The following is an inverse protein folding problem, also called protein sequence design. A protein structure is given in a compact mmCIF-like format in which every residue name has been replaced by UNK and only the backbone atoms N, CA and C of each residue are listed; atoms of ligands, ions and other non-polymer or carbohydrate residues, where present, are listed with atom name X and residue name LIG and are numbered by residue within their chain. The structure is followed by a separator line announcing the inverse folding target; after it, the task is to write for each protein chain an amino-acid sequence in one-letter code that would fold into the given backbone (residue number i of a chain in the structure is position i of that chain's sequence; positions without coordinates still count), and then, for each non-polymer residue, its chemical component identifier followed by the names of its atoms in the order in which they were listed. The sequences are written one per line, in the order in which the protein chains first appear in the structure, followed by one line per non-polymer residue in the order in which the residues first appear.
data_IF_614982027824
#
_entry.id   IF_614982027824
#
_cell.length_a   1.000
_cell.length_b   1.000
_cell.length_c   1.000
_cell.angle_alpha   90.00
_cell.angle_beta   90.00
_cell.angle_gamma   90.00
#
_symmetry.space_group_name_H-M   'P 1'
#
loop_
_entity.id
_entity.type
_entity.pdbx_description
1 polymer ?
#
# COMPACT_ATOMS: atom_id res chain seq x y z
N UNK A 1 12.46 -11.02 28.66
CA UNK A 1 13.34 -10.83 27.29
C UNK A 1 12.95 -9.03 26.94
N UNK A 2 14.01 -8.38 26.57
CA UNK A 2 13.83 -7.26 25.72
C UNK A 2 13.16 -7.27 24.24
N UNK A 3 12.07 -6.68 24.23
CA UNK A 3 11.83 -6.92 22.30
C UNK A 3 12.14 -5.66 21.92
N UNK A 4 12.45 -5.69 20.71
CA UNK A 4 13.76 -5.10 19.91
C UNK A 4 12.40 -4.89 18.78
N UNK A 5 12.81 -3.27 18.02
CA UNK A 5 12.04 -3.28 16.28
C UNK A 5 13.09 -4.16 15.96
N UNK A 6 12.05 -4.20 14.56
CA UNK A 6 12.73 -5.35 13.18
C UNK A 6 11.64 -4.88 12.22
N UNK A 7 12.36 -4.01 11.13
CA UNK A 7 11.72 -4.04 10.14
C UNK A 7 11.21 -5.00 9.37
N UNK A 8 10.00 -5.30 9.02
CA UNK A 8 9.28 -6.54 8.05
C UNK A 8 9.12 -5.67 6.62
N UNK A 9 9.69 -6.39 5.77
CA UNK A 9 10.13 -6.06 4.60
C UNK A 9 8.57 -6.55 3.78
N UNK A 10 8.02 -5.82 3.02
CA UNK A 10 6.90 -5.38 2.01
C UNK A 10 6.93 -6.75 1.79
N UNK A 11 7.95 -7.71 0.97
CA UNK A 11 7.81 -9.01 0.20
C UNK A 11 7.37 -10.06 0.70
N UNK A 12 7.56 -9.97 2.09
CA UNK A 12 7.29 -11.35 3.21
C UNK A 12 5.78 -11.03 3.63
N UNK A 13 5.95 -9.91 3.79
CA UNK A 13 4.34 -9.94 3.65
C UNK A 13 3.02 -10.59 2.46
N UNK A 14 2.41 -11.42 3.12
CA UNK A 14 1.66 -12.71 2.52
C UNK A 14 -0.15 -11.62 2.92
N UNK A 15 -0.20 -11.26 3.59
CA UNK A 15 -1.67 -10.12 3.40
C UNK A 15 -1.77 -9.26 4.81
N UNK A 16 -2.43 -8.34 5.14
CA UNK A 16 -3.07 -7.49 5.68
C UNK A 16 -3.85 -8.02 6.72
N UNK A 17 -4.03 -7.55 8.00
CA UNK A 17 -5.28 -7.09 8.19
C UNK A 17 -5.35 -6.10 9.31
N UNK A 18 -6.74 -5.70 9.99
CA UNK A 18 -7.24 -4.96 10.91
C UNK A 18 -6.64 -5.42 12.11
N UNK A 19 -5.92 -4.66 12.75
CA UNK A 19 -5.40 -4.79 14.44
C UNK A 19 -6.78 -4.84 15.26
N UNK A 20 -7.30 -5.89 15.77
CA UNK A 20 -8.43 -5.96 16.68
C UNK A 20 -8.56 -5.14 17.70
N UNK A 21 -7.80 -4.60 17.86
CA UNK A 21 -7.94 -3.32 19.12
C UNK A 21 -7.21 -2.03 18.42
N UNK A 22 -7.89 -1.03 18.10
CA UNK A 22 -7.69 0.12 17.72
C UNK A 22 -6.48 0.81 18.72
N UNK A 23 -5.66 0.81 18.36
CA UNK A 23 -3.59 1.21 18.90
C UNK A 23 -3.67 2.38 17.69
N UNK A 24 -4.76 2.81 17.41
CA UNK A 24 -4.47 4.42 16.57
C UNK A 24 -4.28 3.81 14.47
N UNK A 25 -4.06 4.69 13.99
CA UNK A 25 -3.36 4.81 12.81
C UNK A 25 -2.69 3.88 12.73
N UNK A 26 -2.86 3.13 11.58
CA UNK A 26 -1.54 1.80 11.74
C UNK A 26 -1.38 0.71 12.24
N UNK A 27 -2.21 0.30 12.80
CA UNK A 27 -1.89 -1.03 13.55
C UNK A 27 -2.39 -2.08 12.78
N UNK A 28 -1.45 -2.94 11.83
CA UNK A 28 -1.52 -3.88 11.35
C UNK A 28 -1.34 -5.40 11.74
N UNK A 29 -2.27 -6.60 11.57
CA UNK A 29 -1.62 -7.95 11.95
C UNK A 29 -1.35 -8.11 10.42
N UNK A 30 -0.22 -9.02 10.10
CA UNK A 30 -0.01 -9.89 8.57
C UNK A 30 0.28 -10.86 8.79
N UNK A 31 0.16 -11.86 7.83
CA UNK A 31 0.42 -13.07 7.69
C UNK A 31 1.84 -12.86 6.83
N UNK A 32 2.63 -13.79 7.41
CA UNK A 32 4.24 -13.49 6.16
C UNK A 32 3.99 -14.81 5.44
N UNK A 33 4.59 -14.70 4.56
CA UNK A 33 4.90 -16.18 3.65
C UNK A 33 5.40 -17.40 4.23
N UNK A 34 5.94 -17.09 4.87
CA UNK A 34 6.70 -18.51 5.73
C UNK A 34 5.45 -19.10 6.73
N UNK A 35 4.36 -18.49 6.97
CA UNK A 35 3.49 -19.11 7.72
C UNK A 35 3.64 -18.10 9.01
N UNK A 36 4.26 -17.30 9.41
CA UNK A 36 4.50 -16.46 10.88
C UNK A 36 3.16 -15.45 10.59
N UNK A 37 2.82 -15.05 11.60
CA UNK A 37 2.17 -13.63 11.52
C UNK A 37 2.65 -12.81 12.70
N UNK A 38 2.64 -11.33 12.60
CA UNK A 38 3.29 -10.36 13.52
C UNK A 38 2.09 -8.93 13.79
N UNK A 39 1.96 -8.33 14.71
CA UNK A 39 1.75 -6.93 14.31
C UNK A 39 2.82 -6.18 13.38
N UNK A 40 2.06 -5.44 12.20
CA UNK A 40 3.35 -4.18 11.88
C UNK A 40 2.53 -2.61 12.38
N UNK A 41 3.82 -1.81 12.73
CA UNK A 41 3.16 -0.97 12.41
C UNK A 41 3.82 -0.10 11.22
N UNK A 42 3.25 1.45 10.57
CA UNK A 42 3.69 1.80 9.84
C UNK A 42 4.76 2.95 9.84
N UNK A 43 5.51 2.93 9.01
CA UNK A 43 6.25 4.23 9.36
C UNK A 43 6.39 5.43 8.24
N UNK A 44 6.07 6.52 8.48
CA UNK A 44 6.21 8.17 7.42
C UNK A 44 7.30 7.81 6.67
N UNK A 45 8.81 7.29 6.97
CA UNK A 45 9.58 7.57 6.16
C UNK A 45 9.01 6.50 4.91
N UNK A 46 8.76 5.41 5.16
CA UNK A 46 8.03 4.25 4.52
C UNK A 46 8.32 2.82 5.10
N UNK A 47 7.53 2.18 5.06
CA UNK A 47 7.72 0.39 5.28
C UNK A 47 7.19 0.08 6.46
N UNK A 48 7.00 -1.09 6.99
CA UNK A 48 6.51 -1.98 8.21
C UNK A 48 8.17 -2.04 9.17
N UNK A 49 7.52 -1.78 10.40
CA UNK A 49 8.45 -2.38 11.66
C UNK A 49 7.38 -3.03 12.45
N UNK A 50 7.99 -4.07 13.15
CA UNK A 50 7.02 -4.84 14.32
C UNK A 50 8.44 -4.48 15.69
N UNK A 51 7.77 -4.90 16.69
CA UNK A 51 8.14 -5.16 18.24
C UNK A 51 8.26 -6.11 18.65
N UNK A 52 9.06 -6.99 18.88
CA UNK A 52 8.72 -8.50 19.32
C UNK A 52 10.35 -8.80 20.09
N UNK A 53 10.19 -9.87 20.71
CA UNK A 53 11.24 -10.57 20.83
C UNK A 53 11.43 -11.89 20.96
N UNK A 54 10.89 -12.09 19.88
CA UNK A 54 10.60 -13.89 19.07
C UNK A 54 11.74 -13.77 18.37
N UNK A 55 12.41 -15.18 18.27
CA UNK A 55 14.22 -15.04 18.20
C UNK A 55 13.60 -15.19 16.33
N UNK A 56 13.28 -16.17 16.36
CA UNK A 56 12.68 -17.09 14.75
C UNK A 56 12.31 -16.17 14.00
N UNK A 57 11.27 -14.91 14.45
CA UNK A 57 10.48 -14.03 13.92
C UNK A 57 11.80 -13.00 13.17
N UNK A 58 12.26 -12.54 14.17
CA UNK A 58 13.64 -11.55 13.83
C UNK A 58 14.73 -12.17 13.26
N UNK A 59 14.93 -13.23 13.53
CA UNK A 59 16.02 -13.93 12.17
C UNK A 59 15.62 -14.47 11.10
N UNK A 60 14.55 -14.41 10.67
CA UNK A 60 13.18 -14.92 9.31
C UNK A 60 13.84 -12.90 9.13
N UNK A 61 13.06 -12.22 9.54
CA UNK A 61 13.18 -10.73 9.23
C UNK A 61 14.23 -10.14 8.50
N UNK A 62 15.71 -10.52 9.11
CA UNK A 62 16.93 -10.07 9.05
C UNK A 62 17.47 -10.78 8.44
N UNK A 63 17.40 -11.79 7.76
CA UNK A 63 17.79 -13.05 6.92
C UNK A 63 17.37 -12.20 5.24
N UNK A 64 15.88 -11.94 5.87
CA UNK A 64 15.47 -11.88 4.18
C UNK A 64 15.21 -10.16 4.05
N UNK A 65 15.91 -9.22 4.42
CA UNK A 65 16.12 -7.79 4.80
C UNK A 65 16.22 -7.05 2.91
N UNK A 66 15.60 -6.57 2.83
CA UNK A 66 15.58 -5.90 1.06
C UNK A 66 14.43 -4.37 1.42
N UNK A 67 14.95 -3.21 1.12
CA UNK A 67 14.06 -2.12 1.20
C UNK A 67 14.78 -1.75 -0.64
N UNK A 68 13.42 -1.58 -1.06
CA UNK A 68 13.18 -1.22 -2.47
C UNK A 68 11.43 -1.18 -2.61
N UNK A 69 10.94 -0.38 -2.36
CA UNK A 69 9.41 0.02 -3.39
C UNK A 69 9.75 1.74 -3.30
N UNK A 70 9.75 0.89 -4.64
CA UNK A 70 10.18 2.57 -5.65
C UNK A 70 8.47 3.17 -6.14
N UNK A 71 8.17 3.84 -5.14
CA UNK A 71 6.99 5.27 -5.27
C UNK A 71 7.43 6.10 -5.69
N UNK A 72 7.22 6.94 -6.95
CA UNK A 72 7.56 8.08 -7.40
C UNK A 72 6.61 9.30 -6.74
N UNK A 73 5.76 8.17 -5.89
CA UNK A 73 4.84 9.82 -5.31
C UNK A 73 4.83 9.29 -3.82
N UNK A 74 4.75 10.32 -3.11
CA UNK A 74 5.08 9.63 -1.29
C UNK A 74 4.35 10.91 -0.78
N UNK A 75 3.76 11.33 0.39
CA UNK A 75 2.48 12.05 1.26
C UNK A 75 2.82 12.10 2.70
N UNK A 76 3.09 10.21 3.19
CA UNK A 76 3.24 10.08 4.33
C UNK A 76 2.15 9.48 4.47
N UNK A 77 1.00 9.80 3.95
CA UNK A 77 -0.57 8.83 4.13
C UNK A 77 -0.82 7.98 2.91
N UNK A 78 -0.64 8.70 1.61
CA UNK A 78 -0.72 7.62 0.69
C UNK A 78 0.43 7.61 -0.32
N UNK A 79 0.86 6.66 -1.18
CA UNK A 79 1.70 6.71 -2.13
C UNK A 79 1.27 5.83 -3.35
N UNK A 80 2.32 6.31 -4.34
CA UNK A 80 1.70 5.74 -5.89
C UNK A 80 3.06 5.08 -5.94
N UNK A 81 2.92 3.83 -6.46
CA UNK A 81 3.90 2.90 -7.22
C UNK A 81 3.59 2.42 -8.57
N UNK A 82 4.64 1.80 -9.17
CA UNK A 82 4.72 1.23 -10.21
C UNK A 82 4.40 -0.04 -10.16
N UNK A 83 3.44 -0.94 -11.20
CA UNK A 83 3.12 -2.65 -11.32
C UNK A 83 4.61 -3.01 -11.72
N UNK A 84 5.06 -3.51 -10.76
CA UNK A 84 6.12 -4.87 -10.85
C UNK A 84 5.59 -6.05 -11.04
N UNK A 85 6.32 -7.10 -11.50
CA UNK A 85 6.01 -8.39 -11.78
C UNK A 85 5.53 -8.93 -10.76
N UNK A 86 6.21 -9.17 -9.20
CA UNK A 86 5.68 -9.22 -8.16
C UNK A 86 4.33 -9.01 -7.90
N UNK A 87 3.78 -8.27 -8.32
CA UNK A 87 2.03 -7.89 -7.87
C UNK A 87 1.48 -8.82 -8.85
N UNK A 88 1.88 -9.76 -10.15
CA UNK A 88 1.23 -10.69 -10.40
C UNK A 88 -0.28 -11.11 -9.68
N UNK A 89 0.27 -11.49 -8.74
CA UNK A 89 -0.23 -12.20 -7.53
C UNK A 89 -2.02 -11.86 -6.87
N UNK A 90 -1.06 -10.25 -6.87
CA UNK A 90 -1.83 -9.47 -6.15
C UNK A 90 -3.03 -8.55 -7.10
N UNK A 91 -2.74 -8.53 -7.93
CA UNK A 91 -3.39 -8.29 -9.23
C UNK A 91 -4.40 -9.14 -9.72
N UNK A 92 -4.19 -10.34 -10.00
CA UNK A 92 -4.68 -11.14 -10.06
C UNK A 92 -5.89 -11.70 -8.65
N UNK A 93 -5.51 -11.63 -7.77
CA UNK A 93 -6.71 -11.32 -6.46
C UNK A 93 -7.63 -10.38 -6.95
N UNK A 94 -7.50 -9.26 -6.69
CA UNK A 94 -8.19 -8.14 -7.16
C UNK A 94 -9.21 -8.64 -8.33
N UNK A 95 -8.70 -8.82 -9.24
CA UNK A 95 -10.06 -9.59 -10.08
C UNK A 95 -11.06 -10.11 -10.09
N UNK A 96 -11.14 -11.01 -8.58
CA UNK A 96 -11.60 -11.66 -8.07
C UNK A 96 -12.83 -10.92 -6.73
N UNK A 97 -12.45 -9.37 -6.36
CA UNK A 97 -13.11 -8.59 -6.36
C UNK A 97 -13.55 -7.60 -6.32
N UNK A 98 -15.26 -7.35 -6.23
CA UNK A 98 -15.82 -5.93 -6.84
C UNK A 98 -15.06 -4.70 -6.29
N UNK A 99 -14.40 -3.73 -7.10
CA UNK A 99 -14.20 -2.94 -6.99
C UNK A 99 -15.27 -1.66 -5.85
N UNK A 100 -14.59 -0.30 -5.52
CA UNK A 100 -15.04 1.46 -5.73
C UNK A 100 -14.40 1.47 -6.87
N UNK A 101 -14.98 2.18 -7.84
CA UNK A 101 -14.58 1.99 -9.00
C UNK A 101 -15.02 4.03 -9.27
N UNK A 102 -14.04 4.68 -9.37
CA UNK A 102 -14.51 6.39 -9.09
C UNK A 102 -14.04 6.49 -10.42
N UNK A 103 -14.12 8.07 -11.26
CA UNK A 103 -13.36 8.22 -12.68
C UNK A 103 -13.58 9.76 -12.80
N UNK A 104 -12.27 10.15 -13.62
CA UNK A 104 -12.32 11.76 -13.17
C UNK A 104 -11.14 11.88 -14.56
N UNK A 105 -11.52 13.18 -15.01
CA UNK A 105 -10.93 13.95 -16.24
C UNK A 105 -9.37 13.86 -15.75
N UNK A 106 -8.51 13.54 -16.34
CA UNK A 106 -6.88 14.07 -16.23
C UNK A 106 -6.55 15.52 -17.21
N UNK A 107 -6.00 16.77 -16.51
CA UNK A 107 -5.29 17.76 -17.61
C UNK A 107 -4.45 17.21 -18.41
N UNK A 108 -4.59 18.08 -19.85
CA UNK A 108 -3.28 18.18 -20.39
C UNK A 108 -2.27 17.65 -20.72
N UNK A 109 -1.44 16.73 -20.85
CA UNK A 109 -0.07 16.71 -20.25
C UNK A 109 0.54 16.63 -19.28
N UNK A 110 -0.28 15.78 -18.31
CA UNK A 110 -0.06 15.10 -17.12
C UNK A 110 1.24 13.71 -17.22
N UNK A 111 2.05 13.87 -16.10
CA UNK A 111 3.26 13.61 -16.20
C UNK A 111 3.08 11.53 -15.55
N UNK A 112 1.76 11.76 -14.84
CA UNK A 112 1.85 10.74 -14.34
C UNK A 112 1.67 9.28 -15.34
N UNK A 113 2.20 8.15 -15.07
CA UNK A 113 1.89 6.58 -15.90
C UNK A 113 0.67 6.17 -16.17
N UNK A 114 0.65 5.86 -16.74
CA UNK A 114 -1.04 5.21 -17.59
C UNK A 114 -1.83 4.04 -16.45
N UNK A 115 -0.57 3.15 -15.87
CA UNK A 115 -1.57 2.54 -15.18
C UNK A 115 -0.53 2.69 -13.75
N UNK A 116 -0.86 2.26 -12.04
CA UNK A 116 -0.17 2.05 -11.27
C UNK A 116 -0.65 1.94 -10.07
N UNK A 117 0.07 1.68 -8.92
CA UNK A 117 -0.92 1.32 -7.56
C UNK A 117 -0.91 2.32 -6.73
N UNK A 118 -2.14 2.40 -6.33
CA UNK A 118 -2.76 3.47 -4.98
C UNK A 118 -2.07 2.56 -3.43
N UNK A 119 -1.13 3.06 -2.66
CA UNK A 119 -0.95 2.28 -1.60
C UNK A 119 -1.65 3.58 -0.21
N UNK A 120 -2.23 2.93 0.75
CA UNK A 120 -2.64 3.87 2.12
C UNK A 120 -1.83 3.01 3.50
N UNK A 121 -0.66 3.90 3.71
CA UNK A 121 0.04 3.54 4.79
C UNK A 121 0.52 2.60 4.60
N UNK A 122 1.15 2.37 3.01
CA UNK A 122 2.28 1.70 2.35
C UNK A 122 1.75 0.35 1.65
N UNK A 123 0.30 0.11 2.38
CA UNK A 123 -0.72 -1.22 1.95
C UNK A 123 -1.30 -0.99 0.57
N UNK A 124 -0.98 -1.62 -0.30
CA UNK A 124 -2.07 -1.61 -1.78
C UNK A 124 -3.51 -1.64 -1.56
N UNK A 125 -3.93 -0.86 -1.61
CA UNK A 125 -5.17 -0.75 -1.58
C UNK A 125 -6.40 -0.63 -3.11
N UNK A 126 -4.88 0.10 -3.95
CA UNK A 126 -6.18 0.04 -5.56
C UNK A 126 -4.92 0.50 -6.39
N UNK A 127 -5.43 0.29 -7.87
CA UNK A 127 -4.98 1.03 -8.81
C UNK A 127 -5.84 1.89 -9.46
N UNK A 128 -5.11 3.00 -10.21
CA UNK A 128 -5.15 3.62 -11.40
C UNK A 128 -5.05 3.47 -12.76
N UNK A 129 -5.71 3.69 -13.46
CA UNK A 129 -5.67 3.52 -15.16
C UNK A 129 -5.93 4.69 -15.40
N UNK A 130 -5.26 5.53 -16.64
CA UNK A 130 -5.70 6.31 -17.49
C UNK A 130 -5.62 5.73 -18.90
N UNK A 131 -6.48 6.21 -19.26
CA UNK A 131 -6.88 6.01 -21.13
C UNK A 131 -6.50 6.98 -21.92
N UNK A 132 -6.57 6.66 -23.37
CA UNK A 132 -5.96 7.69 -24.26
C UNK A 132 -7.02 8.83 -24.19
N UNK A 133 -8.37 9.13 -24.01
CA UNK A 133 -9.13 10.12 -23.57
C UNK A 133 -8.96 10.52 -22.18
N UNK A 134 -7.66 10.62 -21.67
CA UNK A 134 -7.03 11.35 -19.90
C UNK A 134 -8.37 11.04 -19.37
N UNK A 135 -8.95 10.19 -19.01
CA UNK A 135 -9.81 9.76 -18.05
C UNK A 135 -9.41 8.39 -17.48
N UNK A 136 -9.11 9.32 -16.05
CA UNK A 136 -8.84 8.26 -15.05
C UNK A 136 -9.78 7.41 -14.26
N UNK A 137 -9.59 5.92 -13.93
CA UNK A 137 -10.33 5.24 -13.30
C UNK A 137 -9.14 4.62 -12.09
N UNK A 138 -9.71 4.99 -11.11
CA UNK A 138 -9.68 4.99 -9.59
C UNK A 138 -10.08 3.16 -9.26
N UNK A 139 -9.95 2.28 -9.14
CA UNK A 139 -10.40 1.10 -8.48
C UNK A 139 -9.63 0.60 -6.77
N UNK A 140 -10.45 0.65 -6.05
CA UNK A 140 -10.04 0.61 -5.18
C UNK A 140 -11.00 -0.93 -4.54
N UNK A 141 -9.80 -1.61 -4.39
CA UNK A 141 -10.11 -2.89 -3.90
C UNK A 141 -9.96 -3.71 -2.82
N UNK A 142 -9.28 -3.07 -1.55
CA UNK A 142 -9.19 -3.12 -0.06
C UNK A 142 -9.62 -1.92 0.56
N UNK A 143 -11.37 -2.23 1.00
CA UNK A 143 -12.17 -1.73 1.08
C UNK A 143 -12.68 -1.28 2.73
N UNK A 144 -11.59 -2.02 3.70
CA UNK A 144 -11.69 -2.31 4.62
C UNK A 144 -10.11 -1.11 5.67
N UNK A 145 -9.26 -0.85 4.39
CA UNK A 145 -7.86 -0.64 4.96
C UNK A 145 -8.37 1.50 4.58
N UNK A 146 -9.52 1.94 3.56
CA UNK A 146 -9.94 3.31 3.36
C UNK A 146 -11.06 3.69 3.00
N UNK A 147 -11.16 4.28 3.91
CA UNK A 147 -12.69 5.04 3.89
C UNK A 147 -12.65 6.36 2.45
N UNK A 148 -13.60 6.19 1.91
CA UNK A 148 -14.97 7.38 0.89
C UNK A 148 -13.25 8.42 1.63
N UNK A 149 -13.51 9.13 2.48
CA UNK A 149 -13.11 10.41 2.60
C UNK A 149 -12.21 10.24 2.24
N UNK A 150 -10.87 9.27 2.83
CA UNK A 150 -9.14 9.14 2.23
C UNK A 150 -9.11 9.39 0.81
N UNK A 151 -10.04 8.33 0.46
CA UNK A 151 -10.16 8.11 -1.55
C UNK A 151 -10.43 9.69 -1.81
N UNK A 152 -11.29 10.43 -1.13
CA UNK A 152 -11.56 12.13 -1.71
C UNK A 152 -10.18 12.75 -1.82
N UNK A 153 -9.41 12.56 -0.75
CA UNK A 153 -8.12 13.26 -0.61
C UNK A 153 -7.10 12.72 -1.78
N UNK A 154 -6.92 11.64 -1.68
CA UNK A 154 -6.10 11.26 -2.88
C UNK A 154 -7.00 11.84 -4.45
N UNK A 155 -7.98 11.90 -4.21
CA UNK A 155 -8.51 12.09 -6.15
C UNK A 155 -8.37 14.05 -5.52
N UNK A 156 -8.34 14.86 -5.12
CA UNK A 156 -8.27 16.22 -4.78
C UNK A 156 -6.21 16.32 -5.17
N UNK A 157 -5.72 15.49 -4.79
CA UNK A 157 -4.00 15.83 -4.90
C UNK A 157 -4.00 15.51 -6.17
N UNK A 158 -4.82 14.51 -7.09
CA UNK A 158 -4.21 14.13 -8.02
C UNK A 158 -5.09 14.82 -9.40
N UNK A 159 -6.16 16.22 -8.50
CA UNK A 159 -6.51 17.11 -9.24
C UNK A 159 -5.75 18.31 -8.66
N UNK A 160 -5.03 18.38 -7.85
CA UNK A 160 -3.89 19.86 -7.69
C UNK A 160 -2.63 19.42 -8.61
N UNK A 161 -2.65 18.74 -9.32
CA UNK A 161 -1.35 18.39 -10.11
C UNK A 161 -1.92 19.06 -11.99
N UNK A 162 -3.19 19.58 -11.83
CA UNK A 162 -3.69 20.46 -12.62
C UNK A 162 -4.09 21.89 -13.10
N UNK A 163 -3.06 22.25 -11.77
CA UNK A 163 -2.55 23.63 -12.01
C UNK A 163 -1.18 24.40 -11.62
N UNK A 164 -0.68 24.23 -12.91
CA UNK A 164 0.36 25.20 -13.33
C UNK A 164 -0.11 26.31 -14.72
#
# INVERSE_FOLDING_TARGET
MKSIEVIVPRKLIKKFYLHPEPYGDGAYVVDLINGMYTDVFYREEGGFITITSEKDLITYLKKNQSISNDYFYRDGVYSFRQIKEQDHSLLENWKTISPITIQLDVAKGHDLPNEFIVCFYWIEVGKIVINDSRRLTLNIYEKDFISILDISIVLDDLRKEQTD
#
